data_IF_023713727636
#
_entry.id   IF_023713727636
#
_cell.length_a   1.000
_cell.length_b   1.000
_cell.length_c   1.000
_cell.angle_alpha   90.00
_cell.angle_beta   90.00
_cell.angle_gamma   90.00
#
_symmetry.space_group_name_H-M   'P 1'
#
loop_
_entity.id
_entity.type
_entity.pdbx_description
1 polymer ?
#
# COMPACT_ATOMS: atom_id res chain seq x y z
N UNK A 1 -16.72 -35.78 12.36
CA UNK A 1 -16.43 -33.84 12.40
C UNK A 1 -15.50 -33.77 12.24
N UNK A 2 -14.96 -33.24 11.14
CA UNK A 2 -13.58 -32.86 10.46
C UNK A 2 -13.52 -31.98 11.07
N UNK A 3 -12.98 -30.95 12.13
CA UNK A 3 -12.64 -29.53 12.50
C UNK A 3 -12.42 -28.78 10.72
N UNK A 4 -13.09 -28.38 9.83
CA UNK A 4 -12.53 -27.44 8.94
C UNK A 4 -11.42 -26.14 9.38
N UNK A 5 -10.14 -26.88 8.96
CA UNK A 5 -9.33 -25.80 9.66
C UNK A 5 -9.50 -24.46 8.22
N UNK A 6 -10.09 -23.73 8.63
CA UNK A 6 -10.58 -22.31 8.24
C UNK A 6 -9.02 -21.89 7.76
N UNK A 7 -8.77 -21.94 6.56
CA UNK A 7 -7.14 -21.44 5.94
C UNK A 7 -6.78 -20.03 6.48
N UNK A 8 -6.05 -19.00 6.96
CA UNK A 8 -6.09 -18.03 7.57
C UNK A 8 -5.79 -17.23 6.16
N UNK A 9 -6.66 -16.25 5.98
CA UNK A 9 -6.51 -15.08 4.51
C UNK A 9 -5.28 -15.01 4.40
N UNK A 10 -4.60 -15.58 3.04
CA UNK A 10 -3.28 -15.17 2.94
C UNK A 10 -3.40 -13.03 2.82
N UNK A 11 -2.56 -12.92 3.35
CA UNK A 11 -1.88 -11.36 3.60
C UNK A 11 -0.94 -11.07 2.58
N UNK A 12 -1.84 -10.43 1.02
CA UNK A 12 -0.16 -9.85 0.18
C UNK A 12 -0.18 -8.34 0.32
N UNK A 13 1.28 -8.33 0.65
CA UNK A 13 1.55 -6.82 1.12
C UNK A 13 1.59 -6.04 0.56
N UNK A 14 1.82 -4.66 0.26
CA UNK A 14 1.61 -3.51 -0.54
C UNK A 14 3.10 -3.04 -0.87
N UNK A 15 3.47 -3.18 -2.05
CA UNK A 15 4.82 -2.88 -2.75
C UNK A 15 5.47 -1.33 -2.29
N UNK A 16 4.70 -0.43 -1.99
CA UNK A 16 4.60 0.75 -1.49
C UNK A 16 5.06 1.06 -0.24
N UNK A 17 4.24 0.55 0.36
CA UNK A 17 4.47 0.34 2.06
C UNK A 17 5.95 -0.38 2.24
N UNK A 18 6.41 -0.94 1.52
CA UNK A 18 7.76 -1.75 1.58
C UNK A 18 8.64 -1.10 1.39
N UNK A 19 8.20 -0.58 0.09
CA UNK A 19 9.42 0.39 -0.47
C UNK A 19 10.02 1.39 -0.06
N UNK A 20 9.34 2.03 1.04
CA UNK A 20 9.16 3.58 1.56
C UNK A 20 10.25 3.55 3.48
N UNK A 21 9.42 1.65 3.77
CA UNK A 21 10.45 1.26 4.54
C UNK A 21 11.92 1.06 4.35
N UNK A 22 12.03 1.02 3.22
CA UNK A 22 13.50 0.82 2.12
C UNK A 22 14.10 1.81 2.20
N UNK A 23 13.40 2.76 1.90
CA UNK A 23 14.15 4.25 1.85
C UNK A 23 14.48 5.08 3.15
N UNK A 24 13.45 4.77 4.00
CA UNK A 24 13.62 5.62 4.85
C UNK A 24 14.24 5.10 6.40
N UNK A 25 14.85 3.37 6.45
CA UNK A 25 15.12 2.92 7.61
C UNK A 25 16.54 3.41 7.80
N UNK A 26 17.06 3.74 6.20
CA UNK A 26 18.25 4.08 6.59
C UNK A 26 18.61 5.32 6.90
N UNK A 27 18.02 6.43 6.68
CA UNK A 27 17.04 7.64 7.36
C UNK A 27 17.01 7.88 8.99
N UNK A 28 16.28 7.01 9.04
CA UNK A 28 16.05 6.69 10.85
C UNK A 28 17.26 6.52 11.38
N UNK A 29 17.82 5.41 10.66
CA UNK A 29 19.38 4.74 11.32
C UNK A 29 20.19 5.81 11.86
N UNK A 30 20.74 7.09 10.45
CA UNK A 30 21.52 7.38 10.61
C UNK A 30 20.76 8.86 11.66
N UNK A 31 19.68 9.18 11.60
CA UNK A 31 19.13 9.98 13.37
C UNK A 31 19.13 9.27 14.37
N UNK A 32 19.37 8.31 14.60
CA UNK A 32 19.70 7.57 15.48
C UNK A 32 21.34 7.34 15.95
N UNK A 33 21.90 7.03 14.77
CA UNK A 33 23.09 7.06 14.59
C UNK A 33 23.73 8.27 15.45
N UNK A 34 23.02 9.46 14.52
CA UNK A 34 24.16 10.95 14.64
C UNK A 34 23.91 11.17 16.57
N UNK A 35 22.39 11.09 16.72
CA UNK A 35 21.92 11.09 18.41
C UNK A 35 22.88 10.64 19.50
N UNK A 36 23.10 9.36 18.94
CA UNK A 36 23.87 8.21 20.01
C UNK A 36 25.26 9.08 20.05
N UNK A 37 25.65 9.34 19.17
CA UNK A 37 27.63 9.83 18.70
C UNK A 37 27.48 10.78 20.09
N UNK A 38 26.64 11.69 19.22
CA UNK A 38 26.69 13.48 19.39
C UNK A 38 26.26 13.17 21.26
N UNK A 39 25.23 12.59 21.92
CA UNK A 39 25.51 11.91 23.24
C UNK A 39 26.66 11.60 23.78
N UNK A 40 27.03 10.63 23.06
CA UNK A 40 28.40 10.43 23.96
C UNK A 40 29.54 11.24 23.97
N UNK A 41 29.56 12.07 22.82
CA UNK A 41 30.68 13.12 22.68
C UNK A 41 30.53 14.38 23.79
N UNK A 42 29.12 14.37 24.05
CA UNK A 42 28.33 15.16 25.07
C UNK A 42 28.58 14.63 26.40
N UNK A 43 28.25 13.55 26.68
CA UNK A 43 29.14 13.42 27.74
C UNK A 43 30.36 13.26 28.62
N UNK A 44 31.57 12.67 27.15
CA UNK A 44 32.79 12.83 27.57
C UNK A 44 33.34 14.33 28.01
N UNK A 45 32.87 15.50 27.11
CA UNK A 45 33.16 16.63 27.05
C UNK A 45 32.65 17.21 28.99
N UNK A 46 31.80 16.48 29.38
CA UNK A 46 31.24 16.74 30.25
C UNK A 46 30.25 18.22 30.18
N UNK A 47 29.60 18.24 29.31
CA UNK A 47 28.61 19.45 28.71
C UNK A 47 27.03 18.49 28.69
N UNK A 48 26.94 18.34 29.67
CA UNK A 48 25.07 16.89 29.62
C UNK A 48 24.10 18.35 30.37
N UNK A 49 24.24 19.42 30.33
CA UNK A 49 23.21 20.38 30.31
C UNK A 49 23.38 21.57 29.78
N UNK A 50 24.58 21.55 28.93
CA UNK A 50 24.39 22.44 28.22
C UNK A 50 23.37 22.22 26.95
N UNK A 51 22.87 24.12 26.34
CA UNK A 51 21.76 23.95 25.49
C UNK A 51 22.06 22.98 24.23
N UNK A 52 23.29 22.81 23.74
CA UNK A 52 24.07 22.25 22.81
C UNK A 52 23.41 20.65 22.48
N UNK A 53 23.60 20.27 23.92
CA UNK A 53 23.52 18.68 24.08
C UNK A 53 21.85 18.62 23.62
N UNK A 54 20.94 19.47 24.54
CA UNK A 54 19.38 19.15 24.22
C UNK A 54 18.58 19.03 23.19
N UNK A 55 19.57 19.61 22.00
CA UNK A 55 19.40 20.04 20.48
C UNK A 55 19.55 17.94 19.76
N UNK A 56 20.99 17.57 20.44
CA UNK A 56 21.23 16.73 19.92
C UNK A 56 20.14 15.54 20.70
N UNK A 57 19.58 15.45 21.81
CA UNK A 57 19.09 14.56 22.61
C UNK A 57 17.60 14.39 21.68
N UNK A 58 17.22 15.70 20.78
CA UNK A 58 15.65 14.88 20.63
C UNK A 58 16.08 14.39 19.16
N UNK A 59 17.36 13.91 18.42
CA UNK A 59 17.27 13.35 17.38
C UNK A 59 17.04 11.55 17.65
N UNK A 60 17.57 11.04 19.06
CA UNK A 60 17.45 9.93 19.56
C UNK A 60 15.69 9.54 19.17
N UNK A 61 14.65 10.38 19.91
CA UNK A 61 13.37 9.72 20.70
C UNK A 61 12.71 10.32 18.45
N UNK A 62 12.77 11.24 18.26
CA UNK A 62 12.88 11.68 16.50
C UNK A 62 13.29 9.98 15.47
N UNK A 63 14.81 9.71 15.53
CA UNK A 63 14.50 8.17 14.72
C UNK A 63 14.10 6.98 14.92
N UNK A 64 13.77 7.10 16.66
CA UNK A 64 12.57 5.92 17.08
C UNK A 64 11.29 6.03 16.43
N UNK A 65 10.23 7.58 16.65
CA UNK A 65 9.52 7.60 16.15
C UNK A 65 9.45 7.48 14.58
N UNK A 66 10.29 8.13 13.98
CA UNK A 66 10.18 7.93 12.32
C UNK A 66 10.45 6.53 11.87
N UNK A 67 11.73 5.46 12.82
CA UNK A 67 11.41 4.32 11.79
C UNK A 67 10.19 3.43 12.81
N UNK A 68 9.31 3.64 13.84
CA UNK A 68 8.69 3.27 14.53
C UNK A 68 7.07 3.07 13.33
N UNK A 69 7.40 4.43 13.12
CA UNK A 69 6.03 4.56 12.84
C UNK A 69 5.70 4.24 10.90
N UNK A 70 7.11 4.11 10.40
CA UNK A 70 7.37 3.74 8.75
C UNK A 70 7.28 2.30 9.34
N UNK A 71 7.65 1.69 10.18
CA UNK A 71 7.85 -0.24 10.71
C UNK A 71 6.12 -0.36 10.59
N UNK A 72 6.14 0.23 11.24
CA UNK A 72 3.78 0.38 11.63
C UNK A 72 3.26 0.41 10.34
N UNK A 73 4.21 1.15 9.85
CA UNK A 73 3.05 1.20 8.06
C UNK A 73 3.34 0.44 7.21
N UNK A 74 4.32 -0.45 7.28
CA UNK A 74 4.91 -1.64 6.50
C UNK A 74 4.13 -2.58 7.07
N UNK A 75 4.06 -3.06 7.96
CA UNK A 75 3.27 -4.09 8.82
C UNK A 75 1.46 -3.98 8.64
N UNK A 76 1.37 -3.01 8.83
CA UNK A 76 -0.28 -2.73 8.50
C UNK A 76 -0.62 -2.54 7.36
N UNK A 77 0.04 -2.28 6.27
CA UNK A 77 -0.10 -1.98 4.82
C UNK A 77 -0.33 -3.08 3.96
N UNK A 78 -1.51 -4.08 3.96
CA UNK A 78 -1.77 -5.01 3.45
C UNK A 78 -3.11 -5.13 2.75
N UNK A 79 -3.30 -6.38 1.56
CA UNK A 79 -4.41 -6.95 0.82
C UNK A 79 -5.27 -8.26 1.82
N UNK A 80 -6.18 -8.38 1.64
CA UNK A 80 -6.26 -9.77 2.10
C UNK A 80 -7.71 -10.07 1.40
N UNK A 81 -7.74 -11.21 1.36
CA UNK A 81 -8.88 -11.83 0.21
C UNK A 81 -9.69 -12.29 1.73
N UNK A 82 -10.99 -12.15 1.84
CA UNK A 82 -12.02 -12.72 2.45
C UNK A 82 -13.01 -13.43 1.89
N UNK A 83 -13.68 -14.37 2.40
CA UNK A 83 -14.86 -15.11 2.02
C UNK A 83 -15.82 -13.95 1.90
N UNK A 84 -16.25 -12.62 2.30
CA UNK A 84 -17.07 -11.64 2.22
C UNK A 84 -16.24 -10.64 1.13
N UNK A 85 -15.07 -10.58 0.82
CA UNK A 85 -14.80 -9.10 0.34
C UNK A 85 -13.77 -9.23 0.09
N UNK A 86 -12.80 -8.26 -0.50
CA UNK A 86 -11.33 -7.65 -0.05
C UNK A 86 -10.82 -6.33 0.85
N UNK A 87 -10.65 -7.13 1.77
CA UNK A 87 -9.90 -5.84 2.99
C UNK A 87 -8.61 -4.99 2.41
N UNK A 88 -9.18 -3.92 1.88
CA UNK A 88 -7.61 -3.69 1.97
C UNK A 88 -7.16 -2.19 3.31
N UNK A 89 -5.90 -3.17 4.38
CA UNK A 89 -6.07 -2.27 5.28
C UNK A 89 -4.73 -0.96 4.55
N UNK A 90 -4.80 0.03 6.07
CA UNK A 90 -3.64 1.03 5.85
C UNK A 90 -3.19 0.95 7.85
N UNK A 91 -2.29 1.89 7.69
CA UNK A 91 -1.36 2.37 9.06
C UNK A 91 -2.89 1.98 10.76
N UNK A 92 -3.84 2.89 9.76
CA UNK A 92 -5.06 3.34 11.08
C UNK A 92 -6.11 2.91 10.65
N UNK A 93 -6.43 2.68 9.21
CA UNK A 93 -7.86 2.28 8.55
C UNK A 93 -7.80 0.94 7.81
N UNK A 94 -8.94 0.38 7.74
CA UNK A 94 -9.80 -0.27 6.97
C UNK A 94 -10.43 -0.75 6.36
N UNK A 95 -10.54 -0.91 4.91
CA UNK A 95 -11.56 -1.07 4.07
C UNK A 95 -11.74 -2.19 3.43
N UNK A 96 -13.28 -2.53 3.79
CA UNK A 96 -13.42 -3.87 2.92
C UNK A 96 -14.66 -3.72 1.72
N UNK A 97 -14.20 -4.11 0.87
CA UNK A 97 -15.14 -4.30 -0.07
C UNK A 97 -15.52 -5.83 -1.08
N UNK A 98 -17.02 -5.37 -0.61
CA UNK A 98 -17.86 -6.54 -0.86
C UNK A 98 -17.58 -6.39 -2.39
N UNK A 99 -18.14 -8.51 -2.57
CA UNK A 99 -17.68 -8.50 -3.90
C UNK A 99 -19.15 -8.52 -4.61
N UNK A 100 -20.11 -8.00 -4.27
CA UNK A 100 -21.17 -7.29 -5.37
C UNK A 100 -20.96 -6.13 -5.50
N UNK A 101 -20.27 -5.24 -5.07
CA UNK A 101 -19.44 -3.76 -5.35
C UNK A 101 -18.09 -4.00 -6.13
N UNK A 102 -17.98 -5.14 -6.39
CA UNK A 102 -16.66 -5.23 -7.35
C UNK A 102 -17.25 -5.37 -8.67
N UNK A 103 -17.12 -4.42 -9.85
CA UNK A 103 -17.31 -4.24 -11.14
C UNK A 103 -16.24 -5.43 -12.14
N UNK A 104 -15.08 -5.66 -11.79
CA UNK A 104 -13.94 -6.08 -12.34
C UNK A 104 -12.77 -5.95 -12.02
N UNK A 105 -12.10 -6.17 -11.79
CA UNK A 105 -10.66 -6.87 -11.20
C UNK A 105 -9.58 -7.25 -12.45
N UNK A 106 -8.40 -6.25 -12.83
CA UNK A 106 -7.90 -6.81 -13.60
C UNK A 106 -6.24 -6.75 -13.31
N UNK A 107 -5.27 -7.36 -13.56
CA UNK A 107 -3.63 -7.14 -13.23
C UNK A 107 -2.94 -6.36 -14.04
N UNK A 108 -2.80 -5.03 -14.10
CA UNK A 108 -2.16 -4.04 -15.14
C UNK A 108 -0.92 -3.47 -14.62
N UNK A 109 0.17 -2.94 -15.38
CA UNK A 109 1.03 -2.15 -14.83
C UNK A 109 0.50 -0.46 -14.39
N UNK A 110 1.12 -0.21 -13.51
CA UNK A 110 0.76 1.01 -12.44
C UNK A 110 0.48 2.00 -13.43
N UNK A 111 1.46 2.13 -14.27
CA UNK A 111 1.31 3.52 -15.21
C UNK A 111 0.17 3.67 -15.62
N UNK A 112 -0.93 2.22 -16.28
CA UNK A 112 -2.31 2.34 -16.70
C UNK A 112 -2.98 3.40 -15.60
N UNK A 113 -2.79 3.47 -14.38
CA UNK A 113 -3.62 4.21 -13.70
C UNK A 113 -2.90 5.48 -13.91
N UNK A 114 -2.37 6.39 -14.17
CA UNK A 114 -1.72 7.13 -14.37
C UNK A 114 -1.62 8.17 -15.48
N UNK A 115 -2.83 9.07 -15.83
CA UNK A 115 -3.16 9.50 -17.22
C UNK A 115 -1.94 10.52 -17.54
N UNK A 116 -1.33 11.07 -18.17
CA UNK A 116 0.02 11.67 -18.70
C UNK A 116 -0.44 13.30 -17.63
N UNK A 117 -1.33 13.43 -17.81
CA UNK A 117 -1.57 14.67 -16.94
C UNK A 117 -1.42 14.55 -15.65
N UNK A 118 -1.48 13.60 -14.74
CA UNK A 118 -0.94 13.52 -13.62
C UNK A 118 0.35 13.16 -13.51
N UNK A 119 0.92 12.55 -13.97
CA UNK A 119 2.46 11.87 -14.19
C UNK A 119 3.09 12.81 -13.29
N UNK A 120 2.69 14.24 -13.38
CA UNK A 120 4.13 15.16 -12.58
C UNK A 120 3.43 15.32 -10.66
N UNK A 121 2.48 14.89 -10.43
CA UNK A 121 2.05 14.87 -9.28
C UNK A 121 2.37 13.30 -8.79
N UNK A 122 2.77 12.47 -9.33
CA UNK A 122 3.33 11.12 -9.11
C UNK A 122 4.59 11.38 -7.68
N UNK A 123 4.36 11.04 -6.77
CA UNK A 123 5.07 10.91 -5.91
C UNK A 123 6.49 9.99 -6.15
N UNK A 124 7.59 10.60 -5.57
CA UNK A 124 8.92 9.94 -6.44
C UNK A 124 9.17 8.47 -6.49
N UNK A 125 8.52 8.09 -5.36
CA UNK A 125 8.84 6.49 -4.83
C UNK A 125 7.86 5.32 -5.41
N UNK A 126 6.21 6.50 -6.56
CA UNK A 126 5.69 5.81 -7.58
C UNK A 126 5.94 5.55 -8.47
N UNK A 127 7.00 6.30 -8.76
CA UNK A 127 7.83 6.41 -9.99
C UNK A 127 8.53 5.18 -10.14
N UNK A 128 9.26 4.29 -9.32
CA UNK A 128 10.35 3.48 -9.05
C UNK A 128 8.90 1.90 -9.56
N UNK A 129 7.74 2.03 -9.36
CA UNK A 129 6.92 1.37 -9.29
C UNK A 129 5.49 1.25 -10.26
N UNK A 130 6.12 2.32 -11.25
CA UNK A 130 5.12 2.59 -12.45
C UNK A 130 4.77 1.64 -13.52
N UNK A 131 6.53 0.54 -13.70
CA UNK A 131 6.26 -0.45 -14.26
C UNK A 131 5.55 -1.91 -14.00
N UNK A 132 5.59 -1.48 -12.49
CA UNK A 132 5.40 -2.85 -11.74
C UNK A 132 3.72 -3.14 -11.98
N UNK A 133 3.69 -4.69 -11.88
CA UNK A 133 2.04 -4.97 -12.22
C UNK A 133 1.58 -4.72 -10.07
N UNK A 134 -0.16 -4.24 -10.60
CA UNK A 134 -0.60 -3.85 -9.73
C UNK A 134 -2.27 -4.36 -9.80
N UNK A 135 -2.91 -4.78 -8.71
CA UNK A 135 -4.22 -4.94 -8.74
C UNK A 135 -5.00 -3.92 -9.10
N UNK A 136 -5.83 -3.43 -9.67
CA UNK A 136 -6.76 -3.46 -10.54
C UNK A 136 -8.13 -3.62 -10.26
N UNK A 137 -8.96 -2.72 -9.04
CA UNK A 137 -10.22 -3.02 -8.84
C UNK A 137 -11.28 -1.65 -9.01
N UNK A 138 -12.14 -2.04 -9.79
CA UNK A 138 -13.20 -1.04 -10.48
C UNK A 138 -14.36 -1.56 -9.28
N UNK A 139 -14.68 -0.35 -8.61
CA UNK A 139 -15.90 -0.67 -8.06
C UNK A 139 -17.45 0.05 -7.85
N UNK A 140 -18.14 -0.39 -7.56
CA UNK A 140 -19.40 0.02 -8.14
C UNK A 140 -20.18 0.85 -6.70
N UNK A 141 -20.44 2.47 -6.66
CA UNK A 141 -20.81 2.84 -5.82
C UNK A 141 -21.52 4.74 -6.39
N UNK A 142 -22.21 4.64 -5.14
CA UNK A 142 -22.89 6.21 -5.44
C UNK A 142 -21.27 7.20 -4.94
N UNK A 143 -21.46 8.66 -5.41
CA UNK A 143 -20.73 9.31 -5.18
C UNK A 143 -20.24 9.28 -3.75
N UNK A 144 -20.96 9.30 -2.53
CA UNK A 144 -20.99 9.24 -1.31
C UNK A 144 -20.10 7.90 -0.78
N UNK A 145 -20.68 7.20 -1.16
CA UNK A 145 -19.99 5.69 -0.92
C UNK A 145 -18.46 5.99 -1.42
N UNK A 146 -18.25 5.98 -2.75
CA UNK A 146 -17.06 5.92 -3.12
C UNK A 146 -16.14 7.63 -2.45
N UNK A 147 -16.33 8.31 -1.84
CA UNK A 147 -15.85 9.95 -1.22
C UNK A 147 -15.76 9.05 0.45
N UNK A 148 -16.23 8.31 0.89
CA UNK A 148 -16.27 7.71 2.39
C UNK A 148 -15.20 6.69 1.91
N UNK A 149 -15.19 5.46 1.12
CA UNK A 149 -13.92 4.73 0.88
C UNK A 149 -12.74 5.08 0.92
N UNK A 150 -12.42 6.48 -0.19
CA UNK A 150 -11.24 7.40 -0.26
C UNK A 150 -11.05 8.02 0.78
N UNK A 151 -11.86 8.62 1.75
CA UNK A 151 -11.34 9.01 3.12
C UNK A 151 -10.77 8.37 4.33
N UNK A 152 -11.27 6.63 3.90
CA UNK A 152 -10.99 5.71 4.54
C UNK A 152 -9.96 5.15 4.46
N UNK A 153 -9.28 5.43 3.10
CA UNK A 153 -7.93 4.53 2.53
C UNK A 153 -6.80 5.38 3.08
N UNK A 154 -6.91 6.50 3.34
CA UNK A 154 -6.28 7.27 3.86
C UNK A 154 -5.10 8.13 2.71
N UNK A 155 -4.16 9.16 3.25
CA UNK A 155 -3.93 10.18 2.46
C UNK A 155 -2.94 9.73 1.43
N UNK A 156 -2.04 8.23 1.51
CA UNK A 156 -0.60 7.89 0.77
C UNK A 156 -1.72 7.06 -0.25
N UNK A 157 -2.99 6.88 0.10
CA UNK A 157 -3.94 5.54 -0.49
C UNK A 157 -4.88 5.97 -1.38
N UNK A 158 -5.38 7.75 -0.91
CA UNK A 158 -6.30 8.19 -2.33
C UNK A 158 -5.82 8.32 -3.50
N UNK A 159 -4.61 8.59 -3.38
CA UNK A 159 -3.59 8.86 -5.01
C UNK A 159 -3.70 7.11 -5.44
N UNK A 160 -4.10 6.09 -5.33
CA UNK A 160 -3.85 4.95 -5.79
C UNK A 160 -5.65 4.78 -6.12
N UNK A 161 -6.61 5.93 -5.70
CA UNK A 161 -7.84 5.43 -6.21
C UNK A 161 -8.15 6.42 -7.27
N UNK A 162 -8.55 6.38 -8.06
CA UNK A 162 -9.05 7.39 -9.14
C UNK A 162 -10.70 7.01 -9.31
N UNK A 163 -11.00 7.87 -9.37
CA UNK A 163 -12.84 7.80 -9.18
C UNK A 163 -13.41 6.67 -8.88
N UNK A 164 -13.88 5.58 -9.61
CA UNK A 164 -14.59 4.19 -9.34
C UNK A 164 -13.50 3.18 -8.98
N UNK A 165 -11.90 3.37 -9.16
CA UNK A 165 -10.70 2.29 -9.78
C UNK A 165 -9.59 2.28 -8.45
N UNK A 166 -9.51 1.82 -8.01
CA UNK A 166 -8.59 1.18 -6.72
C UNK A 166 -7.55 0.75 -7.90
N UNK A 167 -6.00 1.06 -7.65
CA UNK A 167 -5.40 0.28 -7.86
C UNK A 167 -3.66 0.23 -6.92
N UNK A 168 -3.32 -1.14 -6.87
CA UNK A 168 -2.47 -1.43 -5.09
C UNK A 168 -1.34 -2.02 -6.28
N UNK A 169 -0.45 -1.90 -5.88
CA UNK A 169 1.09 -2.23 -6.35
C UNK A 169 1.16 -3.81 -5.05
N UNK A 170 0.91 -4.51 -5.81
CA UNK A 170 1.29 -6.27 -4.78
C UNK A 170 2.35 -6.91 -5.84
N UNK A 171 3.06 -7.61 -4.87
CA UNK A 171 4.58 -8.40 -5.74
C UNK A 171 3.72 -9.29 -6.48
N UNK A 172 2.18 -10.13 -6.43
CA UNK A 172 1.89 -11.62 -7.36
C UNK A 172 0.81 -10.77 -7.62
N UNK A 173 0.49 -9.74 -8.37
CA UNK A 173 -0.79 -9.67 -8.73
C UNK A 173 -1.69 -10.46 -9.66
N UNK A 174 -1.29 -11.03 -10.36
CA UNK A 174 -1.88 -11.95 -10.97
C UNK A 174 -2.62 -13.23 -10.41
N UNK A 175 -1.65 -13.86 -9.06
CA UNK A 175 -2.37 -14.48 -8.04
C UNK A 175 -3.40 -13.47 -7.50
N UNK A 176 -3.41 -12.58 -7.28
CA UNK A 176 -4.70 -11.89 -6.35
C UNK A 176 -5.38 -11.81 -7.01
N UNK A 177 -5.59 -11.55 -8.20
CA UNK A 177 -6.88 -11.36 -9.04
C UNK A 177 -7.27 -12.79 -9.33
N UNK A 178 -6.45 -13.81 -9.28
CA UNK A 178 -6.70 -15.41 -9.62
C UNK A 178 -8.12 -15.38 -8.09
N UNK A 179 -7.52 -15.06 -6.93
CA UNK A 179 -7.87 -15.11 -5.84
C UNK A 179 -9.08 -14.15 -5.79
N UNK A 180 -9.17 -13.32 -5.91
CA UNK A 180 -10.39 -12.73 -6.21
C UNK A 180 -12.12 -13.56 -7.07
N UNK A 181 -11.14 -13.16 -8.17
CA UNK A 181 -12.02 -13.92 -9.40
C UNK A 181 -12.48 -14.97 -9.29
N UNK A 182 -12.16 -15.98 -7.75
CA UNK A 182 -12.47 -16.99 -7.57
C UNK A 182 -14.04 -16.56 -7.05
N UNK A 183 -14.17 -15.70 -6.24
CA UNK A 183 -15.10 -15.18 -5.35
C UNK A 183 -16.28 -14.29 -6.42
N UNK A 184 -15.80 -14.37 -7.77
CA UNK A 184 -16.93 -12.78 -8.24
C UNK A 184 -17.96 -14.28 -8.69
N UNK A 185 -19.39 -13.18 -8.94
CA UNK A 185 -20.08 -14.18 -9.62
C UNK A 185 -19.62 -14.34 -10.86
N UNK A 186 -20.34 -15.32 -11.47
CA UNK A 186 -19.62 -15.85 -12.95
C UNK A 186 -20.16 -15.01 -14.30
N UNK A 187 -21.62 -14.27 -13.64
CA UNK A 187 -21.32 -13.13 -14.56
C UNK A 187 -19.83 -11.98 -15.09
N UNK A 188 -19.22 -11.87 -14.16
CA UNK A 188 -18.19 -10.71 -14.31
C UNK A 188 -16.91 -11.29 -14.72
N UNK A 189 -16.48 -12.55 -14.61
CA UNK A 189 -15.10 -13.44 -14.99
C UNK A 189 -15.60 -13.60 -16.76
N UNK A 190 -16.57 -13.77 -17.29
CA UNK A 190 -16.40 -13.73 -18.95
C UNK A 190 -16.35 -13.05 -19.74
N UNK A 191 -16.61 -11.79 -19.26
CA UNK A 191 -15.82 -10.10 -19.93
C UNK A 191 -13.86 -10.34 -19.80
N UNK A 192 -13.53 -10.90 -19.37
CA UNK A 192 -11.81 -11.27 -19.45
C UNK A 192 -11.42 -12.25 -20.67
N UNK A 193 -12.14 -12.82 -21.18
CA UNK A 193 -11.69 -13.89 -22.22
C UNK A 193 -11.62 -13.31 -23.72
N UNK A 194 -12.55 -12.16 -24.25
CA UNK A 194 -12.64 -11.85 -25.22
C UNK A 194 -12.12 -11.21 -26.25
N UNK A 195 -10.80 -10.37 -25.51
CA UNK A 195 -9.99 -9.88 -26.56
C UNK A 195 -8.78 -10.20 -27.37
N UNK A 196 -8.81 -11.82 -27.10
CA UNK A 196 -7.53 -12.66 -27.88
C UNK A 196 -7.60 -12.72 -28.71
N UNK A 197 -9.07 -13.25 -29.72
CA UNK A 197 -9.83 -14.01 -30.39
C UNK A 197 -9.58 -13.21 -31.74
N UNK A 198 -9.64 -11.55 -31.54
CA UNK A 198 -10.17 -10.82 -33.25
C UNK A 198 -8.94 -10.83 -33.77
N UNK A 199 -7.59 -10.74 -33.70
CA UNK A 199 -6.81 -10.79 -34.56
C UNK A 199 -5.73 -11.64 -35.40
N UNK A 200 -6.82 -12.35 -35.61
CA UNK A 200 -6.04 -13.58 -36.71
C UNK A 200 -7.20 -14.20 -37.69
N UNK A 201 -7.84 -12.86 -38.09
CA UNK A 201 -8.76 -12.62 -39.55
C UNK A 201 -8.24 -11.68 -40.46
N UNK A 202 -6.94 -11.38 -40.73
CA UNK A 202 -6.54 -10.89 -41.93
C UNK A 202 -5.48 -10.97 -42.79
#
# INVERSE_FOLDING_TARGET
MSAETASRPRRHQNLYAHHLWQQQRFFAGLLLAAGVVATGISIYQGQLFSPAFSVWLIYIPTGILLGGVILLYRYRSNMQVLDDGVKISSMFNSVVIDYDSIRWVKALPLKQHFQERRSRMIAPIMKQHIDKPAVFIKVRGDDQALAKMKKNLGLFRSRLMDEETIAIPVPDADTVVWEISAHLPERIGQNQGGSRRRKRRR
#
